data_IF_208013767834
#
_entry.id   IF_208013767834
#
_cell.length_a   1.000
_cell.length_b   1.000
_cell.length_c   1.000
_cell.angle_alpha   90.00
_cell.angle_beta   90.00
_cell.angle_gamma   90.00
#
_symmetry.space_group_name_H-M   'P 1'
#
loop_
_entity.id
_entity.type
_entity.pdbx_description
1 polymer ?
#
# COMPACT_ATOMS: atom_id res chain seq x y z
N UNK A 1 -4.34 16.96 12.46
CA UNK A 1 -3.54 16.06 12.75
C UNK A 1 -3.73 15.28 13.64
N UNK A 2 -4.36 14.08 13.80
CA UNK A 2 -4.05 13.10 14.99
C UNK A 2 -3.40 11.96 14.73
N UNK A 3 -2.31 11.91 15.80
CA UNK A 3 -1.25 10.82 15.64
C UNK A 3 -1.54 9.62 16.08
N UNK A 4 -2.32 8.09 15.60
CA UNK A 4 -2.54 6.84 16.15
C UNK A 4 -2.33 5.51 16.17
N UNK A 5 -1.79 5.05 16.77
CA UNK A 5 -1.16 3.71 16.95
C UNK A 5 -2.11 2.96 16.94
N UNK A 6 -2.57 2.06 15.91
CA UNK A 6 -3.66 1.02 15.75
C UNK A 6 -3.96 -0.17 16.76
N UNK A 7 -2.57 -0.36 16.95
CA UNK A 7 -2.16 -1.99 17.14
C UNK A 7 -1.84 -1.16 18.51
N UNK A 8 -1.27 -0.64 19.19
CA UNK A 8 -1.64 0.13 20.79
C UNK A 8 -2.77 0.00 21.32
N UNK A 9 -3.62 0.88 20.10
CA UNK A 9 -4.96 1.20 20.89
C UNK A 9 -5.23 2.67 21.09
N UNK A 10 -3.37 3.80 20.82
CA UNK A 10 -3.08 5.01 21.49
C UNK A 10 -3.80 6.07 20.52
N UNK A 11 -4.48 6.84 20.86
CA UNK A 11 -5.26 8.33 19.71
C UNK A 11 -6.66 7.80 19.20
N UNK A 12 -7.06 6.94 19.71
CA UNK A 12 -8.31 6.19 19.13
C UNK A 12 -9.37 7.52 19.48
N UNK A 13 -9.34 7.61 20.76
CA UNK A 13 -10.72 8.72 21.32
C UNK A 13 -10.45 10.09 20.97
N UNK A 14 -9.10 11.04 20.81
CA UNK A 14 -9.26 11.70 20.00
C UNK A 14 -9.43 11.98 18.62
N UNK A 15 -9.34 10.89 18.04
CA UNK A 15 -9.59 10.64 16.40
C UNK A 15 -10.91 10.79 16.32
N UNK A 16 -11.87 9.90 17.15
CA UNK A 16 -13.29 10.10 17.29
C UNK A 16 -13.94 11.34 17.74
N UNK A 17 -13.31 12.51 18.75
CA UNK A 17 -13.58 13.34 19.01
C UNK A 17 -13.09 14.51 17.93
N UNK A 18 -12.03 14.03 17.50
CA UNK A 18 -12.06 14.98 16.29
C UNK A 18 -13.09 14.88 14.88
N UNK A 19 -13.25 13.80 14.34
CA UNK A 19 -14.00 12.91 13.32
C UNK A 19 -15.75 13.51 13.63
N UNK A 20 -15.74 13.79 14.98
CA UNK A 20 -17.36 14.15 15.18
C UNK A 20 -17.17 15.70 15.39
N UNK A 21 -16.05 16.48 15.87
CA UNK A 21 -16.31 17.78 15.31
C UNK A 21 -16.34 18.05 14.27
N UNK A 22 -15.24 17.88 13.34
CA UNK A 22 -15.83 18.15 11.32
C UNK A 22 -16.90 17.49 10.68
N UNK A 23 -17.70 16.60 11.44
CA UNK A 23 -19.01 16.26 11.03
C UNK A 23 -20.19 17.34 11.78
N UNK A 24 -20.02 17.69 13.10
CA UNK A 24 -20.97 18.28 13.43
C UNK A 24 -21.01 20.20 12.65
N UNK A 25 -19.74 20.70 12.54
CA UNK A 25 -19.30 21.94 11.79
C UNK A 25 -19.17 21.75 10.66
N UNK A 26 -19.21 20.78 9.93
CA UNK A 26 -19.15 20.29 8.57
C UNK A 26 -17.70 21.20 7.93
N UNK A 27 -16.68 20.53 8.89
CA UNK A 27 -15.92 21.64 8.19
C UNK A 27 -15.26 20.53 6.75
N UNK A 28 -14.23 21.79 5.76
CA UNK A 28 -14.48 20.51 4.66
C UNK A 28 -12.82 21.07 4.50
N UNK A 29 -12.10 20.11 3.93
CA UNK A 29 -10.65 20.75 3.83
C UNK A 29 -10.56 22.37 2.76
N UNK A 30 -9.64 22.88 2.82
CA UNK A 30 -9.03 23.98 2.23
C UNK A 30 -9.30 23.83 1.01
N UNK A 31 -8.49 22.70 0.74
CA UNK A 31 -7.90 22.54 -0.66
C UNK A 31 -9.31 21.27 -1.59
N UNK A 32 -9.97 21.43 -2.15
CA UNK A 32 -11.00 20.90 -3.20
C UNK A 32 -10.59 20.47 -3.95
N UNK A 33 -9.79 20.97 -4.88
CA UNK A 33 -9.44 20.59 -5.94
C UNK A 33 -8.17 19.98 -6.25
N UNK A 34 -7.74 18.45 -6.45
CA UNK A 34 -6.67 17.30 -6.45
C UNK A 34 -5.84 17.29 -7.86
N UNK A 35 -7.39 17.66 -8.94
CA UNK A 35 -6.39 18.08 -10.03
C UNK A 35 -5.38 19.18 -10.38
N UNK A 36 -4.66 19.80 -10.57
CA UNK A 36 -3.64 20.37 -11.47
C UNK A 36 -3.89 20.74 -12.99
N UNK A 37 -4.11 22.20 -13.21
CA UNK A 37 -4.27 22.26 -15.06
C UNK A 37 -2.44 22.19 -15.47
N UNK A 38 -2.09 21.81 -14.77
CA UNK A 38 -0.29 21.85 -15.67
C UNK A 38 -0.01 19.88 -15.27
N UNK A 39 -0.74 19.31 -14.22
CA UNK A 39 -0.45 17.49 -14.53
C UNK A 39 -0.37 16.93 -15.38
N UNK A 40 0.37 16.90 -16.44
CA UNK A 40 0.40 16.46 -17.80
C UNK A 40 -0.66 16.68 -19.08
N UNK A 41 -0.43 18.41 -18.52
CA UNK A 41 -1.29 19.14 -19.88
C UNK A 41 -3.11 19.53 -19.58
N UNK A 42 -3.14 19.36 -18.12
CA UNK A 42 -4.52 19.19 -17.38
C UNK A 42 -5.03 18.19 -17.95
N UNK A 43 -5.18 16.86 -18.63
CA UNK A 43 -6.02 16.21 -19.21
C UNK A 43 -7.00 15.85 -18.38
N UNK A 44 -6.72 15.02 -17.20
CA UNK A 44 -7.96 14.68 -16.12
C UNK A 44 -8.42 15.97 -15.66
N UNK A 45 -8.37 17.37 -15.44
CA UNK A 45 -8.59 18.10 -15.02
C UNK A 45 -9.79 18.74 -15.93
N UNK A 46 -9.45 18.51 -17.47
CA UNK A 46 -10.50 19.38 -18.29
C UNK A 46 -11.88 18.09 -18.31
N UNK A 47 -11.30 16.96 -17.92
CA UNK A 47 -12.24 15.79 -18.17
C UNK A 47 -13.31 16.03 -16.90
N UNK A 48 -12.69 16.08 -15.52
CA UNK A 48 -13.00 16.15 -14.52
C UNK A 48 -14.45 17.78 -14.56
N UNK A 49 -13.96 18.60 -15.00
CA UNK A 49 -14.49 19.53 -14.79
C UNK A 49 -15.95 19.66 -16.23
N UNK A 50 -15.60 19.09 -17.00
CA UNK A 50 -17.04 18.89 -18.38
C UNK A 50 -17.67 17.48 -17.74
N UNK A 51 -17.39 16.53 -16.99
CA UNK A 51 -18.26 15.68 -16.23
C UNK A 51 -19.01 16.61 -15.47
N UNK A 52 -18.52 17.05 -14.31
CA UNK A 52 -19.06 18.25 -13.18
C UNK A 52 -20.11 18.88 -14.11
N UNK A 53 -19.33 19.86 -15.24
CA UNK A 53 -21.03 20.36 -15.95
C UNK A 53 -21.73 19.96 -16.50
N UNK A 54 -21.59 18.97 -16.97
CA UNK A 54 -23.02 18.19 -17.76
C UNK A 54 -23.72 17.54 -16.53
N UNK A 55 -23.09 17.14 -15.35
CA UNK A 55 -23.82 16.32 -14.16
C UNK A 55 -24.56 16.82 -13.47
N UNK A 56 -24.35 18.49 -12.94
CA UNK A 56 -24.50 19.63 -12.20
C UNK A 56 -25.71 19.26 -11.46
N UNK A 57 -27.03 19.07 -12.50
CA UNK A 57 -27.97 19.60 -12.08
C UNK A 57 -28.82 17.90 -11.13
N UNK A 58 -28.34 16.95 -12.23
CA UNK A 58 -28.78 15.18 -11.82
C UNK A 58 -27.69 14.93 -10.04
N UNK A 59 -26.58 15.38 -10.03
CA UNK A 59 -25.87 15.48 -8.71
C UNK A 59 -26.60 16.25 -7.29
N UNK A 60 -26.65 17.52 -8.23
CA UNK A 60 -27.87 18.35 -6.92
C UNK A 60 -29.37 17.33 -6.63
N UNK A 61 -30.08 16.46 -7.81
CA UNK A 61 -31.20 16.37 -7.18
C UNK A 61 -30.85 14.92 -7.18
N UNK A 62 -29.94 14.14 -6.66
CA UNK A 62 -29.78 12.90 -6.14
C UNK A 62 -29.08 13.39 -5.03
N UNK A 63 -28.79 14.39 -4.62
CA UNK A 63 -28.07 14.90 -3.54
C UNK A 63 -26.71 14.34 -3.25
N UNK A 64 -25.90 14.25 -4.20
CA UNK A 64 -24.72 13.67 -4.00
C UNK A 64 -23.83 14.45 -4.31
N UNK A 65 -22.58 14.86 -3.93
CA UNK A 65 -21.50 15.94 -4.21
C UNK A 65 -20.89 16.14 -5.29
N UNK A 66 -21.10 17.12 -6.01
CA UNK A 66 -20.77 17.03 -7.36
C UNK A 66 -19.60 16.29 -7.88
N UNK A 67 -18.53 16.74 -7.65
CA UNK A 67 -17.27 16.48 -7.71
C UNK A 67 -16.59 14.78 -7.51
N UNK A 68 -17.18 14.56 -6.31
CA UNK A 68 -17.31 12.92 -6.17
C UNK A 68 -18.08 12.11 -6.99
N UNK A 69 -19.10 12.75 -7.78
CA UNK A 69 -20.27 12.13 -8.60
C UNK A 69 -19.15 12.05 -10.24
N UNK A 70 -18.57 13.01 -10.49
CA UNK A 70 -17.69 13.17 -11.60
C UNK A 70 -16.73 12.10 -11.47
N UNK A 71 -15.54 12.40 -10.22
CA UNK A 71 -14.89 11.48 -10.53
C UNK A 71 -14.98 10.05 -10.30
N UNK A 72 -16.23 9.53 -9.66
CA UNK A 72 -16.74 8.26 -9.96
C UNK A 72 -17.46 7.59 -11.23
N UNK A 73 -17.93 8.50 -11.81
CA UNK A 73 -18.29 8.26 -13.36
C UNK A 73 -16.88 8.02 -14.10
N UNK A 74 -15.59 8.87 -14.20
CA UNK A 74 -14.68 8.70 -15.14
C UNK A 74 -13.99 7.32 -14.34
N UNK A 75 -14.26 6.98 -13.00
CA UNK A 75 -13.97 5.25 -12.45
C UNK A 75 -14.43 4.47 -13.27
N UNK A 76 -15.75 4.82 -13.91
CA UNK A 76 -16.67 4.26 -13.99
C UNK A 76 -17.26 3.33 -13.23
N UNK A 77 -17.58 3.60 -12.18
CA UNK A 77 -18.67 2.97 -10.99
C UNK A 77 -20.34 3.20 -11.62
N UNK A 78 -20.58 2.06 -11.97
CA UNK A 78 -22.13 1.75 -12.07
C UNK A 78 -23.08 2.52 -11.38
N UNK A 79 -22.85 2.22 -10.04
CA UNK A 79 -23.62 2.49 -8.92
C UNK A 79 -24.28 4.13 -9.11
N UNK A 80 -23.06 4.78 -9.01
CA UNK A 80 -23.68 6.10 -9.25
C UNK A 80 -23.78 6.54 -10.40
N UNK A 81 -23.31 6.14 -11.58
CA UNK A 81 -24.21 5.88 -12.78
C UNK A 81 -25.45 6.07 -12.49
N UNK A 82 -25.84 4.93 -12.36
CA UNK A 82 -27.47 4.53 -12.23
C UNK A 82 -28.23 5.77 -11.06
N UNK A 83 -27.20 6.14 -10.25
CA UNK A 83 -28.30 7.18 -8.93
C UNK A 83 -28.33 8.35 -9.25
N UNK A 84 -27.46 8.67 -10.60
CA UNK A 84 -27.47 10.09 -11.53
C UNK A 84 -28.73 10.13 -12.66
N UNK A 85 -29.25 8.49 -12.97
CA UNK A 85 -30.49 8.66 -13.90
C UNK A 85 -30.19 9.42 -15.31
N UNK A 86 -29.16 9.43 -15.97
CA UNK A 86 -28.22 10.24 -17.24
C UNK A 86 -29.49 9.67 -18.10
N UNK A 87 -29.54 10.39 -19.27
CA UNK A 87 -30.27 10.25 -20.23
C UNK A 87 -29.31 9.49 -21.31
N UNK A 88 -29.92 8.83 -22.38
CA UNK A 88 -28.76 8.28 -23.41
C UNK A 88 -27.92 9.35 -24.08
N UNK A 89 -28.21 10.36 -23.98
CA UNK A 89 -27.06 11.59 -25.02
C UNK A 89 -26.25 11.96 -24.19
N UNK A 90 -26.36 12.12 -22.38
CA UNK A 90 -25.34 12.16 -21.62
C UNK A 90 -24.40 11.03 -21.59
N UNK A 91 -24.67 9.73 -21.51
CA UNK A 91 -24.14 8.72 -21.31
C UNK A 91 -23.03 8.24 -22.44
N UNK A 92 -23.73 8.77 -23.66
CA UNK A 92 -22.84 9.05 -25.32
C UNK A 92 -21.55 10.27 -24.66
N UNK A 93 -22.23 11.54 -24.24
CA UNK A 93 -21.56 12.36 -24.12
C UNK A 93 -20.19 12.29 -23.08
N UNK A 94 -20.62 11.41 -21.96
CA UNK A 94 -19.52 10.97 -20.85
C UNK A 94 -18.67 9.79 -21.35
N UNK A 95 -18.77 9.18 -22.20
CA UNK A 95 -17.91 8.08 -22.74
C UNK A 95 -17.58 8.94 -24.12
N UNK A 96 -17.72 9.86 -24.39
CA UNK A 96 -17.01 10.78 -25.41
C UNK A 96 -15.48 11.51 -24.86
N UNK A 97 -15.93 11.95 -23.48
CA UNK A 97 -15.00 12.71 -22.75
C UNK A 97 -13.97 11.83 -22.35
N UNK A 98 -14.64 10.57 -21.62
CA UNK A 98 -13.39 9.74 -21.18
C UNK A 98 -12.52 9.26 -22.32
N UNK A 99 -13.13 8.56 -23.14
CA UNK A 99 -12.13 8.28 -24.79
C UNK A 99 -10.99 9.27 -25.24
N UNK A 100 -11.81 10.53 -24.85
CA UNK A 100 -10.33 12.00 -25.40
C UNK A 100 -9.55 11.88 -23.99
N UNK A 101 -10.12 11.05 -23.03
CA UNK A 101 -9.11 11.48 -21.68
C UNK A 101 -8.04 10.63 -21.81
N UNK A 102 -8.42 8.98 -21.70
CA UNK A 102 -8.17 8.15 -22.10
C UNK A 102 -6.70 7.96 -23.39
N UNK A 103 -7.09 8.45 -25.07
CA UNK A 103 -6.10 9.42 -25.56
C UNK A 103 -5.33 10.13 -25.33
N UNK A 104 -5.65 10.88 -24.85
CA UNK A 104 -4.45 12.66 -24.36
C UNK A 104 -3.61 12.01 -23.18
N UNK A 105 -4.29 10.71 -22.70
CA UNK A 105 -3.33 10.11 -21.14
C UNK A 105 -2.34 8.64 -21.91
N UNK A 106 -2.98 7.95 -22.97
CA UNK A 106 -2.47 6.87 -23.07
C UNK A 106 -2.63 5.63 -22.17
N UNK A 107 -3.59 6.07 -21.42
CA UNK A 107 -3.80 5.15 -19.97
C UNK A 107 -5.33 4.74 -20.11
N UNK A 108 -5.52 3.94 -19.32
CA UNK A 108 -6.90 3.38 -18.70
C UNK A 108 -7.23 4.70 -17.84
N UNK A 109 -8.75 5.25 -18.08
CA UNK A 109 -9.87 6.25 -17.47
C UNK A 109 -9.10 5.90 -15.64
N UNK A 110 -9.05 4.78 -15.60
CA UNK A 110 -9.39 4.68 -13.82
C UNK A 110 -7.43 4.86 -13.18
N UNK A 111 -6.99 4.38 -14.31
CA UNK A 111 -5.40 4.36 -14.31
C UNK A 111 -4.99 6.00 -14.15
N UNK A 112 -6.07 7.07 -15.09
CA UNK A 112 -4.82 8.31 -15.80
C UNK A 112 -6.01 9.04 -14.38
N UNK A 113 -6.71 8.76 -13.42
CA UNK A 113 -7.41 9.25 -12.10
C UNK A 113 -6.58 8.79 -11.30
N UNK A 114 -6.06 7.32 -10.64
CA UNK A 114 -5.31 7.31 -9.90
C UNK A 114 -3.50 8.31 -10.07
N UNK A 115 -3.17 8.42 -11.14
CA UNK A 115 -1.64 9.05 -11.22
C UNK A 115 -2.11 10.57 -10.87
N UNK A 116 -2.92 11.01 -11.07
CA UNK A 116 -3.51 12.13 -10.70
C UNK A 116 -3.33 12.71 -9.24
N UNK A 117 -4.14 11.27 -8.90
CA UNK A 117 -3.89 11.26 -6.95
C UNK A 117 -2.58 11.24 -6.56
N UNK A 118 -1.73 10.28 -7.16
CA UNK A 118 -0.73 10.39 -6.86
C UNK A 118 0.29 11.66 -7.20
N UNK A 119 0.13 12.00 -8.15
CA UNK A 119 0.91 12.97 -8.71
C UNK A 119 0.99 13.96 -7.49
N UNK A 120 -0.72 14.66 -7.04
CA UNK A 120 -0.99 15.13 -5.73
C UNK A 120 0.13 14.90 -4.38
N UNK A 121 -0.40 13.47 -4.61
CA UNK A 121 0.09 13.19 -2.69
C UNK A 121 1.55 13.97 -2.93
N UNK A 122 2.66 13.03 -3.84
CA UNK A 122 3.70 13.35 -4.16
C UNK A 122 4.34 14.84 -3.75
N UNK A 123 3.54 15.65 -4.47
CA UNK A 123 3.40 17.15 -4.58
C UNK A 123 3.60 17.50 -2.92
N UNK A 124 2.29 16.69 -2.24
CA UNK A 124 2.31 17.31 -0.90
C UNK A 124 3.27 16.46 -0.22
N UNK A 125 3.62 15.59 -0.25
CA UNK A 125 4.71 15.17 0.20
C UNK A 125 6.17 15.61 0.08
N UNK A 126 6.52 15.83 -0.99
CA UNK A 126 7.58 16.78 -1.20
C UNK A 126 7.93 17.67 -0.80
N UNK A 127 6.69 18.37 0.06
CA UNK A 127 6.36 19.88 0.52
C UNK A 127 6.72 19.60 2.01
N UNK A 128 6.21 18.69 2.32
CA UNK A 128 5.26 18.67 4.13
C UNK A 128 6.43 17.51 4.91
N UNK A 129 6.49 16.66 4.07
CA UNK A 129 7.65 15.00 4.55
C UNK A 129 8.90 15.43 4.77
N UNK A 130 9.17 15.84 6.26
CA UNK A 130 10.57 15.96 6.22
C UNK A 130 10.85 14.20 6.57
N UNK A 131 11.83 13.52 5.94
CA UNK A 131 12.30 11.82 5.89
C UNK A 131 13.17 12.22 7.27
N UNK A 132 12.98 12.03 8.26
CA UNK A 132 13.86 11.27 9.09
C UNK A 132 14.80 10.81 8.81
N UNK A 133 16.16 11.47 9.16
CA UNK A 133 17.36 9.90 8.92
C UNK A 133 17.31 8.71 9.16
N UNK A 134 17.62 8.20 7.73
CA UNK A 134 17.68 6.94 7.94
C UNK A 134 18.10 5.91 9.02
N UNK A 135 17.53 5.21 10.02
CA UNK A 135 17.57 4.63 11.24
C UNK A 135 18.97 4.11 10.76
N UNK A 136 19.83 3.28 11.80
CA UNK A 136 20.78 3.31 12.02
C UNK A 136 20.86 1.64 11.72
N UNK A 137 19.24 1.40 11.77
CA UNK A 137 19.37 -0.41 11.48
C UNK A 137 18.92 -0.31 10.05
N UNK A 138 18.45 0.34 9.70
CA UNK A 138 17.93 0.58 7.85
C UNK A 138 19.08 0.48 7.39
N UNK A 139 20.35 1.36 8.21
CA UNK A 139 21.53 1.61 7.05
C UNK A 139 22.68 0.20 7.53
N UNK A 140 22.40 -0.89 8.35
CA UNK A 140 22.96 -1.89 8.80
C UNK A 140 22.25 -2.77 7.64
N UNK A 141 20.82 -2.98 7.64
CA UNK A 141 19.89 -3.69 6.57
C UNK A 141 20.76 -3.56 5.14
N UNK A 142 21.25 -2.44 4.68
CA UNK A 142 21.42 -2.45 3.44
C UNK A 142 22.72 -2.71 3.07
N UNK A 143 23.24 -2.73 4.58
CA UNK A 143 25.22 -2.68 4.29
C UNK A 143 25.22 -4.57 4.07
N UNK A 144 24.30 -5.41 4.84
CA UNK A 144 23.76 -6.40 4.97
C UNK A 144 23.49 -7.49 3.45
N UNK A 145 22.50 -6.77 3.25
CA UNK A 145 22.14 -7.15 1.71
C UNK A 145 22.79 -6.61 0.63
N UNK A 146 23.61 -5.67 0.36
CA UNK A 146 24.64 -5.33 -0.35
C UNK A 146 25.98 -6.39 -0.49
N UNK A 147 26.10 -7.01 0.62
CA UNK A 147 27.41 -7.87 1.01
C UNK A 147 26.38 -9.47 0.40
N UNK A 148 25.38 -10.08 0.81
CA UNK A 148 24.63 -11.11 0.68
C UNK A 148 23.89 -11.21 -1.03
N UNK A 149 23.71 -9.93 -1.38
CA UNK A 149 23.11 -9.93 -2.98
C UNK A 149 23.74 -9.38 -4.05
N UNK A 150 25.28 -9.05 -3.17
CA UNK A 150 26.06 -8.13 -4.03
C UNK A 150 26.23 -9.12 -5.22
N UNK A 151 26.92 -8.56 -6.67
CA UNK A 151 27.28 -9.21 -8.03
C UNK A 151 28.19 -10.31 -7.89
N UNK A 152 29.18 -9.93 -7.18
CA UNK A 152 30.71 -10.88 -6.90
C UNK A 152 30.29 -11.30 -6.01
N UNK A 153 29.68 -11.07 -4.68
CA UNK A 153 29.96 -11.78 -2.89
C UNK A 153 28.62 -12.59 -3.27
N UNK A 154 27.23 -12.40 -3.24
CA UNK A 154 26.55 -13.28 -3.44
C UNK A 154 26.94 -15.00 -3.51
N UNK A 155 27.54 -15.19 -4.34
CA UNK A 155 27.81 -16.79 -4.68
C UNK A 155 28.87 -17.18 -3.48
N UNK A 156 30.45 -16.35 -2.81
CA UNK A 156 31.22 -16.65 -2.14
C UNK A 156 30.17 -16.65 -0.49
N UNK A 157 29.16 -15.91 -0.39
CA UNK A 157 28.70 -15.45 0.45
C UNK A 157 28.01 -16.96 0.77
N UNK A 158 27.09 -17.22 0.37
CA UNK A 158 25.99 -18.69 0.05
C UNK A 158 27.08 -20.05 0.21
N UNK A 159 28.01 -19.61 -0.35
CA UNK A 159 29.09 -20.90 0.39
C UNK A 159 29.38 -21.03 1.30
N UNK A 160 30.18 -20.12 1.96
CA UNK A 160 30.26 -19.64 3.33
C UNK A 160 29.20 -19.97 4.69
N UNK A 161 28.01 -19.46 4.58
CA UNK A 161 26.65 -19.43 5.01
C UNK A 161 26.27 -20.91 4.90
N UNK A 162 26.60 -21.49 3.86
CA UNK A 162 26.14 -23.18 3.81
C UNK A 162 27.12 -24.13 3.99
N UNK A 163 28.37 -24.15 4.21
CA UNK A 163 29.59 -24.61 4.43
C UNK A 163 29.65 -24.56 6.26
N UNK A 164 29.17 -23.28 6.56
CA UNK A 164 28.85 -22.81 8.62
C UNK A 164 27.39 -23.70 8.70
N UNK A 165 26.48 -23.84 7.98
CA UNK A 165 25.39 -24.51 8.90
C UNK A 165 25.41 -26.16 8.26
N UNK A 166 26.43 -26.66 7.23
CA UNK A 166 27.17 -28.38 7.16
C UNK A 166 27.32 -28.20 8.41
N UNK A 167 28.37 -27.71 8.62
CA UNK A 167 29.51 -27.88 9.86
C UNK A 167 29.03 -27.80 11.26
N UNK A 168 28.06 -26.91 11.45
CA UNK A 168 27.65 -27.11 12.52
C UNK A 168 26.31 -28.19 12.59
N UNK A 169 25.24 -28.56 11.96
CA UNK A 169 24.60 -29.94 11.57
C UNK A 169 25.51 -30.89 11.90
N UNK A 170 26.66 -31.26 11.14
CA UNK A 170 27.40 -31.99 11.76
C UNK A 170 27.81 -32.53 13.10
N UNK A 171 28.87 -31.46 13.28
CA UNK A 171 29.70 -31.39 14.10
C UNK A 171 29.20 -31.07 15.50
N UNK A 172 28.19 -30.18 15.70
CA UNK A 172 27.39 -30.20 17.16
C UNK A 172 26.28 -30.44 17.11
N UNK A 173 25.11 -30.24 16.17
CA UNK A 173 24.16 -31.14 16.35
C UNK A 173 24.09 -32.88 15.97
N UNK A 174 24.71 -33.29 15.39
CA UNK A 174 24.87 -34.67 15.25
C UNK A 174 25.87 -35.17 16.28
N UNK A 175 26.78 -34.97 16.66
CA UNK A 175 27.88 -34.68 17.75
C UNK A 175 26.87 -35.28 18.83
N UNK A 176 25.93 -34.53 19.73
CA UNK A 176 25.46 -34.18 20.40
C UNK A 176 24.40 -35.34 20.58
N UNK A 177 23.64 -35.33 19.39
CA UNK A 177 22.51 -36.06 19.08
C UNK A 177 22.78 -37.65 19.25
N UNK A 178 24.27 -37.74 18.91
CA UNK A 178 24.94 -39.64 18.82
C UNK A 178 25.32 -39.66 20.48
N UNK A 179 25.81 -38.65 20.99
CA UNK A 179 26.22 -38.97 22.57
C UNK A 179 25.43 -39.26 23.22
N UNK A 180 24.02 -38.53 22.80
CA UNK A 180 22.85 -38.86 23.72
C UNK A 180 21.88 -40.06 23.42
N UNK A 181 21.86 -40.60 22.15
CA UNK A 181 21.38 -41.69 21.71
C UNK A 181 22.56 -43.00 22.23
N UNK A 182 23.82 -42.59 22.38
CA UNK A 182 24.94 -43.88 22.89
C UNK A 182 24.32 -44.12 24.56
N UNK A 183 24.53 -42.97 25.44
CA UNK A 183 24.12 -43.16 26.61
C UNK A 183 21.96 -43.81 26.68
N UNK A 184 21.81 -43.53 25.85
CA UNK A 184 20.43 -43.72 26.02
C UNK A 184 20.46 -45.62 25.62
N UNK A 185 21.36 -45.83 24.92
CA UNK A 185 21.39 -47.35 24.54
C UNK A 185 22.07 -47.90 25.37
N UNK A 186 22.98 -47.29 26.08
CA UNK A 186 24.13 -48.16 27.22
C UNK A 186 23.11 -48.10 28.82
N UNK A 187 22.35 -47.54 28.91
CA UNK A 187 21.38 -47.13 30.12
C UNK A 187 20.26 -48.20 29.86
N UNK A 188 19.96 -48.85 28.20
CA UNK A 188 19.08 -49.84 28.12
C UNK A 188 20.18 -51.39 28.19
N UNK A 189 20.90 -50.88 27.89
CA UNK A 189 21.54 -52.83 27.55
C UNK A 189 22.45 -52.73 29.13
N UNK A 190 22.93 -52.09 29.85
CA UNK A 190 22.97 -52.34 31.46
C UNK A 190 21.77 -53.19 32.15
N UNK A 191 20.39 -52.20 31.82
CA UNK A 191 18.79 -52.54 32.43
C UNK A 191 18.75 -53.86 32.03
N UNK A 192 18.94 -54.72 30.83
CA UNK A 192 18.74 -55.57 30.07
C UNK A 192 19.63 -57.00 31.21
N UNK A 193 21.21 -56.57 31.06
CA UNK A 193 21.90 -57.16 31.97
C UNK A 193 21.48 -57.76 33.18
N UNK A 194 21.24 -56.69 34.08
CA UNK A 194 21.05 -56.71 35.58
C UNK A 194 19.37 -57.76 35.68
N UNK A 195 18.68 -57.84 34.30
CA UNK A 195 18.04 -58.43 34.45
C UNK A 195 17.83 -60.02 34.10
N UNK A 196 18.83 -59.91 33.77
CA UNK A 196 19.21 -61.56 32.90
C UNK A 196 20.41 -62.13 34.06
N UNK A 197 21.07 -61.21 34.88
CA UNK A 197 21.65 -62.35 36.06
C UNK A 197 20.99 -62.37 37.22
#
# INVERSE_FOLDING_TARGET
>A
VVPISASRGEGIEELVEHALHAARFVETPAVHDFCSTDDHGGAVHRCLHSLMFLIEDHAQQAGIPLRFAASKIAEGDALITEQLHLDVNEKRTIEHILKQLEAERGLDRAAAIADMRFSFIDNVCAQTVVKPHTSKEHLRSLEIDRILTGKYTAIPAFIAIMALVFWMTFNVIGAWLTDGLDWLIGLATDKVDALLT
#
